data_IF_652421646465
#
_entry.id   IF_652421646465
#
_cell.length_a   1.000
_cell.length_b   1.000
_cell.length_c   1.000
_cell.angle_alpha   90.00
_cell.angle_beta   90.00
_cell.angle_gamma   90.00
#
_symmetry.space_group_name_H-M   'P 1'
#
loop_
_entity.id
_entity.type
_entity.pdbx_description
1 polymer ?
#
# COMPACT_ATOMS: atom_id res chain seq x y z
N UNK A 1 -13.84 -4.01 -12.54
CA UNK A 1 -13.26 -3.85 -11.28
C UNK A 1 -12.07 -4.37 -11.56
N UNK A 2 -10.95 -3.64 -12.60
CA UNK A 2 -9.45 -4.25 -12.86
C UNK A 2 -8.69 -3.09 -13.18
N UNK A 3 -7.28 -2.53 -12.25
CA UNK A 3 -6.66 -1.54 -12.80
C UNK A 3 -5.88 -1.67 -13.82
N UNK A 4 -5.42 -1.51 -15.04
CA UNK A 4 -4.21 -1.65 -15.51
C UNK A 4 -3.30 -1.48 -15.20
N UNK A 5 -1.86 -2.63 -14.74
CA UNK A 5 -0.92 -2.23 -13.77
C UNK A 5 -1.31 -2.09 -12.17
N UNK A 6 -0.26 -1.75 -11.73
CA UNK A 6 0.00 -1.80 -10.49
C UNK A 6 -1.19 -0.61 -9.56
N UNK A 7 -1.75 -1.06 -8.50
CA UNK A 7 -2.53 0.45 -7.63
C UNK A 7 -1.88 1.27 -6.78
N UNK A 8 -2.52 2.39 -7.06
CA UNK A 8 -2.06 3.43 -6.27
C UNK A 8 -2.70 3.23 -4.72
N UNK A 9 -1.75 3.06 -4.12
CA UNK A 9 -2.09 2.90 -2.26
C UNK A 9 -1.84 3.92 -0.92
N UNK A 10 -1.68 3.37 -0.16
CA UNK A 10 -0.91 4.57 0.76
C UNK A 10 0.71 4.88 0.69
N UNK A 11 1.25 4.83 -0.43
CA UNK A 11 2.57 5.40 -0.71
C UNK A 11 2.04 6.38 -1.48
N UNK A 12 0.93 6.91 -1.86
CA UNK A 12 0.77 8.17 -2.78
C UNK A 12 1.15 9.05 -1.54
N UNK A 13 0.91 9.11 -0.34
CA UNK A 13 0.90 9.94 1.04
C UNK A 13 2.40 10.29 0.61
N UNK A 14 3.96 9.76 0.54
CA UNK A 14 5.13 10.07 0.59
C UNK A 14 4.92 10.96 -0.77
N UNK A 15 4.26 10.41 -1.98
CA UNK A 15 4.06 11.51 -3.61
C UNK A 15 3.85 12.84 -2.81
N UNK A 16 2.56 12.71 -2.26
CA UNK A 16 1.88 14.19 -2.14
C UNK A 16 2.79 15.25 -1.00
N UNK A 17 3.41 14.35 0.38
CA UNK A 17 4.93 15.03 0.76
C UNK A 17 5.32 15.56 0.74
N UNK A 18 5.90 15.08 -0.82
CA UNK A 18 7.43 15.26 -1.15
C UNK A 18 7.19 16.35 -2.61
N UNK A 19 6.31 15.90 -2.99
CA UNK A 19 5.72 16.77 -4.29
C UNK A 19 5.37 18.26 -3.79
N UNK A 20 4.69 17.62 -2.50
CA UNK A 20 4.12 19.48 -1.77
C UNK A 20 4.98 20.07 -1.43
N UNK A 21 5.98 19.64 -1.00
CA UNK A 21 7.49 20.33 -0.26
C UNK A 21 7.92 21.30 -1.28
N UNK A 22 8.19 20.23 -2.68
CA UNK A 22 8.76 20.87 -3.93
C UNK A 22 7.79 22.37 -4.07
N UNK A 23 6.78 22.07 -4.65
CA UNK A 23 5.58 23.07 -4.77
C UNK A 23 5.26 24.41 -3.68
N UNK A 24 5.53 24.19 -2.24
CA UNK A 24 5.86 25.02 -1.32
C UNK A 24 7.04 25.72 -1.02
N UNK A 25 8.45 25.37 -1.57
CA UNK A 25 9.40 26.79 -2.44
C UNK A 25 9.38 26.76 -3.59
N UNK A 26 8.71 27.40 -4.10
CA UNK A 26 7.98 28.17 -5.39
C UNK A 26 8.78 27.39 -6.51
N UNK A 27 9.24 25.86 -6.89
CA UNK A 27 9.61 25.01 -7.58
C UNK A 27 8.56 25.18 -8.83
N UNK A 28 9.33 25.20 -10.51
CA UNK A 28 8.27 25.49 -11.12
C UNK A 28 7.36 23.79 -11.12
N UNK A 29 6.32 23.71 -12.23
CA UNK A 29 5.85 22.28 -12.41
C UNK A 29 6.38 21.25 -13.20
N UNK A 30 7.54 21.73 -13.90
CA UNK A 30 8.67 20.63 -14.51
C UNK A 30 9.75 20.00 -13.43
N UNK A 31 10.03 20.66 -12.25
CA UNK A 31 10.96 20.39 -11.12
C UNK A 31 9.84 19.48 -10.35
N UNK A 32 8.56 20.09 -9.87
CA UNK A 32 7.34 19.16 -9.19
C UNK A 32 7.14 18.06 -9.83
N UNK A 33 7.13 17.92 -11.01
CA UNK A 33 6.56 16.71 -11.77
C UNK A 33 7.97 15.34 -11.61
N UNK A 34 9.20 16.02 -11.86
CA UNK A 34 10.21 15.22 -11.90
C UNK A 34 10.47 14.79 -10.54
N UNK A 35 10.29 15.26 -9.35
CA UNK A 35 10.17 14.82 -8.15
C UNK A 35 9.33 13.72 -7.40
N UNK A 36 7.99 14.35 -8.48
CA UNK A 36 7.05 13.71 -7.91
C UNK A 36 7.07 11.62 -8.44
N UNK A 37 7.82 12.20 -9.95
CA UNK A 37 8.38 10.95 -10.61
C UNK A 37 9.39 10.02 -9.58
N UNK A 38 10.25 10.49 -9.59
CA UNK A 38 11.39 10.03 -8.86
C UNK A 38 10.55 9.45 -7.70
N UNK A 39 9.59 9.96 -6.90
CA UNK A 39 9.12 9.39 -5.43
C UNK A 39 8.12 8.17 -5.90
N UNK A 40 7.51 8.48 -7.17
CA UNK A 40 7.12 7.10 -7.56
C UNK A 40 7.61 5.63 -7.66
N UNK A 41 8.64 6.06 -8.60
CA UNK A 41 9.74 5.32 -8.63
C UNK A 41 10.81 4.20 -7.58
N UNK A 42 10.69 4.78 -6.41
CA UNK A 42 10.95 4.92 -5.41
C UNK A 42 10.25 3.97 -4.36
N UNK A 43 8.85 4.23 -4.73
CA UNK A 43 7.53 3.95 -3.40
C UNK A 43 7.48 2.17 -3.66
N UNK A 44 6.99 1.97 -2.62
CA UNK A 44 6.59 0.50 -3.15
C UNK A 44 5.49 -0.23 -1.68
N UNK A 45 4.54 -0.75 -2.13
CA UNK A 45 4.07 -1.25 -0.75
C UNK A 45 3.00 -1.94 -0.58
N UNK A 46 2.60 -3.05 -0.34
CA UNK A 46 2.22 -4.34 0.05
C UNK A 46 1.13 -4.42 1.32
N UNK A 47 0.06 -4.48 1.49
CA UNK A 47 -0.85 -4.92 2.47
C UNK A 47 -1.85 -5.79 2.53
N UNK A 48 -2.52 -6.45 3.31
CA UNK A 48 -3.45 -7.88 4.04
C UNK A 48 -4.48 -7.09 4.09
N UNK A 49 -5.82 -7.87 4.12
CA UNK A 49 -6.52 -7.78 5.30
C UNK A 49 -7.34 -8.98 5.76
N UNK A 50 -8.03 -9.02 7.19
CA UNK A 50 -8.61 -10.23 7.70
C UNK A 50 -10.00 -9.83 7.94
N UNK A 51 -10.59 -8.80 6.78
CA UNK A 51 -11.99 -8.30 6.82
C UNK A 51 -12.49 -7.51 5.84
N UNK A 52 -13.28 -7.57 4.95
CA UNK A 52 -13.46 -6.87 4.08
C UNK A 52 -14.65 -5.24 4.31
N UNK A 53 -14.10 -4.50 3.72
CA UNK A 53 -14.81 -3.03 4.31
C UNK A 53 -16.39 -2.99 3.90
N UNK A 54 -17.30 -1.94 4.01
CA UNK A 54 -18.96 -2.25 3.96
C UNK A 54 -19.02 -1.01 3.59
N UNK A 55 -18.86 -0.58 2.35
CA UNK A 55 -19.33 0.31 1.25
C UNK A 55 -20.98 0.68 2.12
N UNK A 56 -21.40 2.12 2.51
CA UNK A 56 -22.14 2.46 3.20
C UNK A 56 -23.69 1.88 2.31
N UNK A 57 -23.35 2.46 1.05
CA UNK A 57 -24.86 2.24 -0.27
C UNK A 57 -24.80 0.97 -0.55
N UNK A 58 -24.18 -0.08 -0.37
CA UNK A 58 -24.00 -1.59 -0.59
C UNK A 58 -24.33 -2.25 0.59
N UNK A 59 -24.46 -1.50 2.01
CA UNK A 59 -24.99 -2.06 3.32
C UNK A 59 -24.87 -3.67 3.74
N UNK A 60 -23.45 -4.63 3.16
CA UNK A 60 -22.99 -5.29 3.05
C UNK A 60 -21.48 -5.22 3.06
N UNK A 61 -21.09 -6.35 3.09
CA UNK A 61 -19.26 -6.75 2.84
C UNK A 61 -19.14 -7.22 1.21
N UNK A 62 -18.09 -6.07 0.66
CA UNK A 62 -17.70 -6.58 -0.41
C UNK A 62 -17.00 -7.97 -0.79
N UNK A 63 -16.55 -8.13 0.47
CA UNK A 63 -16.53 -10.10 0.03
C UNK A 63 -16.20 -10.42 0.75
N UNK A 64 -16.30 -11.94 1.38
CA UNK A 64 -16.19 -12.96 2.54
C UNK A 64 -14.77 -13.05 2.61
N UNK A 65 -13.97 -13.01 3.85
CA UNK A 65 -13.39 -13.84 4.33
C UNK A 65 -13.97 -15.47 5.23
N UNK A 66 -13.12 -16.31 6.11
CA UNK A 66 -13.36 -17.23 7.12
C UNK A 66 -12.80 -16.19 8.24
N UNK A 67 -13.02 -16.63 9.10
CA UNK A 67 -12.56 -16.47 10.66
C UNK A 67 -11.06 -16.53 10.81
N UNK A 68 -10.91 -17.44 10.05
CA UNK A 68 -9.28 -17.88 9.85
C UNK A 68 -8.53 -18.56 8.48
N UNK A 69 -9.08 -16.74 7.85
CA UNK A 69 -8.35 -16.30 6.64
C UNK A 69 -7.76 -14.88 6.48
N UNK A 70 -7.11 -14.63 5.81
CA UNK A 70 -6.37 -13.38 5.27
C UNK A 70 -6.23 -13.20 4.17
N UNK A 71 -6.41 -12.23 3.34
CA UNK A 71 -6.55 -11.78 2.06
C UNK A 71 -4.74 -10.93 1.72
N UNK A 72 -4.38 -10.95 0.93
CA UNK A 72 -2.73 -10.74 0.87
C UNK A 72 -2.71 -9.81 -0.47
N UNK A 73 -2.34 -8.98 -0.32
CA UNK A 73 -2.64 -7.74 -1.35
C UNK A 73 -3.42 -7.11 -2.20
N UNK A 74 -4.48 -7.02 -1.16
CA UNK A 74 -5.72 -7.11 -1.23
C UNK A 74 -5.85 -4.92 -1.56
N UNK A 75 -6.68 -4.07 -2.19
CA UNK A 75 -6.73 -3.29 -3.14
C UNK A 75 -7.28 -2.22 -1.81
N UNK A 76 -7.66 -0.86 -1.81
CA UNK A 76 -8.61 -0.11 -0.91
C UNK A 76 -9.48 0.29 -1.29
N UNK A 77 -9.94 -0.46 -2.32
CA UNK A 77 -11.46 -0.91 -2.38
C UNK A 77 -12.22 -1.83 -2.11
N UNK A 78 -11.35 -2.60 -1.69
CA UNK A 78 -11.81 -4.45 -1.16
C UNK A 78 -11.58 -4.76 -2.81
N UNK A 79 -10.74 -5.05 -3.56
CA UNK A 79 -10.54 -5.35 -4.91
C UNK A 79 -9.55 -6.74 -4.55
N UNK A 80 -9.70 -7.50 -4.86
CA UNK A 80 -8.99 -8.65 -5.00
C UNK A 80 -7.20 -8.71 -4.42
N UNK A 81 -7.09 -9.80 -3.77
CA UNK A 81 -5.73 -9.51 -3.76
C UNK A 81 -4.92 -10.57 -4.75
N UNK A 82 -3.88 -10.92 -4.51
CA UNK A 82 -2.78 -12.00 -4.86
C UNK A 82 -3.42 -13.77 -4.68
N UNK A 83 -3.80 -13.61 -3.74
CA UNK A 83 -3.99 -14.64 -3.15
C UNK A 83 -4.56 -15.02 -1.24
N UNK A 84 -5.48 -15.76 -1.15
CA UNK A 84 -6.28 -15.93 0.56
C UNK A 84 -5.14 -16.93 0.68
N UNK A 85 -5.34 -16.62 2.06
CA UNK A 85 -4.35 -18.00 3.13
C UNK A 85 -4.81 -17.69 4.22
N UNK A 86 -4.25 -18.57 5.00
CA UNK A 86 -5.01 -19.56 6.90
C UNK A 86 -4.36 -18.26 7.36
N UNK A 87 -4.81 -17.31 8.58
CA UNK A 87 -3.98 -16.36 9.50
C UNK A 87 -2.86 -17.03 10.08
N UNK A 88 -1.47 -16.09 9.93
CA UNK A 88 -0.42 -17.07 10.59
C UNK A 88 -0.46 -15.83 11.74
N UNK A 89 1.34 -15.43 12.64
CA UNK A 89 1.69 -14.70 13.52
C UNK A 89 1.42 -13.38 12.80
N UNK A 90 1.60 -12.51 13.24
CA UNK A 90 1.98 -11.13 12.62
C UNK A 90 3.09 -11.10 12.23
N UNK A 91 4.08 -11.79 12.86
CA UNK A 91 5.68 -11.83 11.77
C UNK A 91 5.86 -12.59 10.83
N UNK A 92 5.25 -13.56 10.99
CA UNK A 92 5.30 -14.23 9.46
C UNK A 92 4.40 -13.13 8.29
N UNK A 93 3.63 -13.07 8.69
CA UNK A 93 2.75 -11.71 7.67
C UNK A 93 3.40 -10.86 7.08
N UNK A 94 4.03 -10.13 8.18
CA UNK A 94 5.36 -9.07 7.79
C UNK A 94 6.14 -9.11 7.24
N UNK A 95 6.98 -10.61 6.92
CA UNK A 95 7.99 -11.37 6.22
C UNK A 95 7.31 -10.92 5.08
N UNK A 96 6.50 -11.76 4.63
CA UNK A 96 5.84 -11.75 3.17
C UNK A 96 6.00 -10.89 2.87
N UNK A 97 5.16 -10.09 3.47
CA UNK A 97 4.61 -8.28 2.73
C UNK A 97 6.22 -7.73 2.77
N UNK A 98 7.25 -7.52 3.32
CA UNK A 98 8.20 -6.88 3.10
C UNK A 98 9.23 -8.07 2.44
N UNK A 99 9.38 -9.14 2.42
CA UNK A 99 10.12 -9.90 1.02
C UNK A 99 9.01 -9.11 0.00
N UNK A 100 7.76 -9.23 -0.63
CA UNK A 100 7.61 -8.54 -1.96
C UNK A 100 7.93 -7.78 -2.35
N UNK A 101 8.05 -6.81 -1.12
CA UNK A 101 8.30 -4.98 -0.86
C UNK A 101 9.72 -5.29 -1.97
N UNK A 102 10.65 -6.51 -1.09
CA UNK A 102 12.29 -5.92 -1.53
C UNK A 102 12.23 -6.65 -2.98
N UNK A 103 11.49 -7.87 -3.27
CA UNK A 103 11.88 -7.95 -5.09
C UNK A 103 11.24 -7.29 -5.77
N UNK A 104 10.44 -5.93 -5.24
CA UNK A 104 10.56 -5.10 -6.27
C UNK A 104 10.29 -3.36 -6.24
N UNK A 105 11.42 -3.44 -5.25
CA UNK A 105 11.97 -2.49 -5.09
C UNK A 105 13.73 -2.21 -5.59
N UNK A 106 14.30 -1.43 -6.17
CA UNK A 106 15.75 -1.48 -6.19
C UNK A 106 16.64 -0.39 -4.97
N UNK A 107 16.93 -1.54 -3.85
CA UNK A 107 17.86 -0.78 -2.94
C UNK A 107 19.05 -1.83 -2.20
N UNK A 108 19.81 -1.41 -2.12
CA UNK A 108 21.00 -1.92 -1.49
C UNK A 108 21.25 -2.21 0.07
N UNK A 109 21.86 -2.78 0.53
CA UNK A 109 22.27 -2.67 1.85
C UNK A 109 23.71 -1.56 2.38
N UNK A 110 22.66 -0.99 3.55
CA UNK A 110 22.99 -0.07 4.08
C UNK A 110 22.36 1.71 3.66
N UNK A 111 21.55 1.51 2.65
CA UNK A 111 20.75 2.92 1.99
C UNK A 111 19.88 3.23 2.94
N UNK A 112 19.52 4.15 3.38
CA UNK A 112 18.40 4.94 3.66
C UNK A 112 17.01 4.91 3.75
N UNK A 113 15.96 4.02 4.37
CA UNK A 113 14.73 4.19 4.03
C UNK A 113 13.71 4.62 4.91
N UNK A 114 12.59 5.37 4.21
CA UNK A 114 11.41 5.69 4.90
C UNK A 114 10.18 4.82 5.28
N UNK A 115 9.38 4.31 6.05
CA UNK A 115 9.01 2.85 6.46
C UNK A 115 7.70 3.78 6.91
N UNK A 116 6.63 3.33 6.24
CA UNK A 116 5.51 3.90 6.53
C UNK A 116 4.38 2.29 6.94
N UNK A 117 3.55 2.25 7.99
CA UNK A 117 3.24 1.21 8.54
C UNK A 117 1.68 2.14 8.55
N UNK A 118 0.84 1.08 7.50
CA UNK A 118 -1.17 2.26 7.35
C UNK A 118 -1.51 1.06 8.00
N UNK A 119 -2.28 1.33 9.07
CA UNK A 119 -3.65 0.55 9.23
C UNK A 119 -4.84 0.89 8.41
N UNK A 120 -5.04 -0.14 7.67
CA UNK A 120 -6.63 -0.17 6.81
C UNK A 120 -8.42 0.26 7.49
N UNK A 121 -7.72 1.37 8.81
CA UNK A 121 -8.93 1.89 9.60
C UNK A 121 -8.87 0.91 10.90
N UNK A 122 -9.56 -0.44 10.92
CA UNK A 122 -10.32 -1.45 11.83
C UNK A 122 -9.18 -1.87 12.74
N UNK A 123 -7.95 -2.05 12.61
CA UNK A 123 -6.39 -2.22 13.59
C UNK A 123 -6.22 -1.14 14.31
N UNK A 124 -5.93 -1.94 15.77
CA UNK A 124 -5.67 -0.94 16.43
C UNK A 124 -4.52 -0.61 16.43
N UNK A 125 -4.38 0.76 17.24
CA UNK A 125 -2.78 1.29 17.47
C UNK A 125 -1.86 0.73 18.04
#
# INVERSE_FOLDING_TARGET
LYTAGRRGIAGTVFVHKIAGAMAEKGRDLSEVKRVAEKTIENVKSMGMAISSCIVPAAGKPNFNLAEDEVEIGIGIHGEPGTHREKISTADSIVEQLVERILLNIDIEKGEEVAVMVNGLAATPF
#
